data_IF_305825502273
#
_entry.id   IF_305825502273
#
_cell.length_a   1.000
_cell.length_b   1.000
_cell.length_c   1.000
_cell.angle_alpha   90.00
_cell.angle_beta   90.00
_cell.angle_gamma   90.00
#
_symmetry.space_group_name_H-M   'P 1'
#
loop_
_entity.id
_entity.type
_entity.pdbx_description
1 polymer ?
#
# COMPACT_ATOMS: atom_id res chain seq x y z
N UNK A 1 7.71 8.56 -9.99
CA UNK A 1 7.08 9.50 -10.49
C UNK A 1 7.35 11.21 -9.73
N UNK A 2 6.79 12.42 -10.36
CA UNK A 2 6.95 13.58 -9.21
C UNK A 2 5.42 13.77 -9.39
N UNK A 3 4.70 13.95 -8.06
CA UNK A 3 3.24 14.08 -7.54
C UNK A 3 3.18 15.87 -7.65
N UNK A 4 3.44 16.19 -9.17
CA UNK A 4 3.22 17.89 -9.28
C UNK A 4 1.61 18.05 -9.03
N UNK A 5 1.22 19.60 -8.69
CA UNK A 5 0.37 20.58 -9.09
C UNK A 5 -0.25 21.42 -10.39
N UNK A 6 -0.97 20.91 -11.28
CA UNK A 6 -0.84 21.67 -12.55
C UNK A 6 -2.24 21.61 -13.09
N UNK A 7 -2.22 22.37 -14.47
CA UNK A 7 -3.60 22.02 -15.14
C UNK A 7 -3.98 20.90 -15.26
N UNK A 8 -2.53 19.71 -15.81
CA UNK A 8 -3.41 18.25 -16.27
C UNK A 8 -2.96 17.07 -14.65
N UNK A 9 -2.43 17.71 -13.56
CA UNK A 9 -2.82 17.15 -12.87
C UNK A 9 -4.27 16.10 -12.26
N UNK A 10 -4.15 14.65 -12.32
CA UNK A 10 -5.17 13.75 -12.16
C UNK A 10 -5.63 14.30 -10.75
N UNK A 11 -6.55 14.84 -11.03
CA UNK A 11 -7.82 15.08 -9.66
C UNK A 11 -8.59 13.93 -8.98
N UNK A 12 -9.01 15.11 -7.62
CA UNK A 12 -10.62 13.98 -7.22
C UNK A 12 -11.53 14.09 -8.05
N UNK A 13 -11.87 12.88 -7.72
CA UNK A 13 -13.18 12.40 -8.89
C UNK A 13 -12.59 11.52 -9.63
N UNK A 14 -11.39 11.73 -9.95
CA UNK A 14 -10.78 10.80 -11.15
C UNK A 14 -10.89 9.68 -11.16
N UNK A 15 -11.41 8.57 -12.27
CA UNK A 15 -11.47 7.33 -11.95
C UNK A 15 -10.37 6.50 -13.25
N UNK A 16 -9.40 6.01 -12.67
CA UNK A 16 -8.05 5.57 -13.54
C UNK A 16 -8.07 4.06 -13.10
N UNK A 17 -7.73 3.43 -14.61
CA UNK A 17 -7.45 1.96 -14.63
C UNK A 17 -6.54 1.77 -14.57
N UNK A 18 -6.25 0.94 -13.20
CA UNK A 18 -4.71 0.65 -13.07
C UNK A 18 -4.46 -0.88 -14.05
N UNK A 19 -3.26 -1.05 -14.01
CA UNK A 19 -2.50 -1.83 -14.75
C UNK A 19 -2.85 -3.40 -14.55
N UNK A 20 -3.53 -3.71 -13.43
CA UNK A 20 -4.31 -4.96 -12.74
C UNK A 20 -5.94 -4.48 -13.36
N UNK A 21 -6.68 -3.42 -14.38
CA UNK A 21 -7.55 -3.57 -14.79
C UNK A 21 -8.54 -3.33 -13.90
N UNK A 22 -8.42 -3.33 -12.21
CA UNK A 22 -8.96 -2.85 -11.71
C UNK A 22 -9.38 -1.08 -11.70
N UNK A 23 -10.26 -0.72 -11.60
CA UNK A 23 -10.80 0.63 -11.06
C UNK A 23 -10.40 1.37 -10.31
N UNK A 24 -10.22 2.29 -10.44
CA UNK A 24 -9.68 3.21 -8.80
C UNK A 24 -10.55 5.16 -9.14
N UNK A 25 -11.33 5.01 -8.07
CA UNK A 25 -12.04 6.43 -7.74
C UNK A 25 -10.80 6.89 -6.79
N UNK A 26 -10.23 8.15 -7.12
CA UNK A 26 -9.45 8.95 -6.52
C UNK A 26 -9.80 9.87 -5.79
N UNK A 27 -10.04 9.56 -4.66
CA UNK A 27 -10.74 10.26 -3.27
C UNK A 27 -9.32 11.10 -2.64
N UNK A 28 -8.27 10.73 -2.54
CA UNK A 28 -7.19 11.95 -2.58
C UNK A 28 -6.03 11.81 -3.21
N UNK A 29 -5.56 12.66 -4.08
CA UNK A 29 -4.28 12.70 -4.71
C UNK A 29 -2.96 12.78 -4.30
N UNK A 30 -2.99 12.83 -2.86
CA UNK A 30 -1.63 12.74 -1.50
C UNK A 30 -1.67 11.28 -0.94
N UNK A 31 -2.69 10.47 -1.58
CA UNK A 31 -2.34 9.13 -1.65
C UNK A 31 -2.07 8.13 -2.78
N UNK A 32 -1.21 9.38 -3.36
CA UNK A 32 -0.44 8.77 -4.59
C UNK A 32 0.28 7.39 -4.71
N UNK A 33 1.19 7.16 -3.86
CA UNK A 33 2.40 6.38 -3.40
C UNK A 33 1.80 4.94 -4.02
N UNK A 34 0.29 4.48 -3.23
CA UNK A 34 0.15 3.35 -3.63
C UNK A 34 -0.63 3.06 -4.91
N UNK A 35 -0.98 3.94 -5.41
CA UNK A 35 -1.15 3.74 -7.02
C UNK A 35 -0.10 3.65 -7.84
N UNK A 36 1.10 3.79 -7.37
CA UNK A 36 2.67 3.85 -8.21
C UNK A 36 2.76 2.27 -7.83
N UNK A 37 2.45 2.07 -6.65
CA UNK A 37 3.16 0.75 -6.11
C UNK A 37 2.03 -0.49 -6.57
N UNK A 38 1.14 -0.21 -7.06
CA UNK A 38 -0.06 -1.31 -7.77
C UNK A 38 0.15 -1.56 -8.85
N UNK A 39 0.24 -0.68 -9.87
CA UNK A 39 1.18 -0.93 -11.15
C UNK A 39 2.29 -1.81 -11.14
N UNK A 40 3.38 -1.11 -10.02
CA UNK A 40 4.24 -1.52 -9.85
C UNK A 40 4.31 -3.20 -9.48
N UNK A 41 3.71 -3.23 -8.12
CA UNK A 41 3.50 -5.11 -7.79
C UNK A 41 2.72 -6.01 -8.78
N UNK A 42 1.66 -5.20 -9.89
CA UNK A 42 1.35 -5.84 -10.66
C UNK A 42 2.34 -6.53 -11.59
N UNK A 43 2.78 -5.31 -12.20
CA UNK A 43 3.97 -5.96 -13.25
C UNK A 43 4.76 -6.90 -13.06
N UNK A 44 5.70 -6.63 -12.09
CA UNK A 44 6.54 -8.09 -11.13
C UNK A 44 5.84 -9.25 -11.12
N UNK A 45 4.47 -9.11 -11.11
CA UNK A 45 3.45 -10.51 -10.56
C UNK A 45 3.65 -11.32 -11.56
N UNK A 46 2.87 -10.63 -13.02
CA UNK A 46 2.56 -10.78 -14.18
C UNK A 46 3.13 -10.66 -15.29
N UNK A 47 4.26 -9.92 -15.70
CA UNK A 47 4.69 -8.94 -16.73
C UNK A 47 5.79 -9.15 -17.28
N UNK A 48 6.76 -9.83 -15.76
CA UNK A 48 7.82 -10.82 -15.81
C UNK A 48 7.92 -12.17 -16.18
N UNK A 49 9.02 -12.12 -16.62
CA UNK A 49 9.40 -13.80 -17.64
C UNK A 49 9.54 -14.63 -16.85
N UNK A 50 9.24 -14.82 -15.13
CA UNK A 50 9.36 -15.37 -14.45
C UNK A 50 7.98 -14.77 -13.43
N UNK A 51 7.91 -15.69 -12.46
CA UNK A 51 7.07 -15.14 -10.92
C UNK A 51 7.81 -15.24 -9.83
N UNK A 52 8.02 -14.73 -9.32
CA UNK A 52 8.72 -14.21 -7.74
C UNK A 52 7.83 -15.27 -6.77
N UNK A 53 8.65 -15.86 -5.90
CA UNK A 53 8.33 -17.10 -5.01
C UNK A 53 7.46 -15.98 -3.80
N UNK A 54 8.71 -14.65 -3.48
CA UNK A 54 8.49 -13.67 -2.97
C UNK A 54 8.38 -12.72 -3.54
N UNK A 55 7.72 -11.27 -2.69
CA UNK A 55 7.09 -9.89 -3.30
C UNK A 55 7.48 -8.93 -2.28
N UNK A 56 8.42 -7.73 -2.22
CA UNK A 56 8.47 -7.31 -1.36
C UNK A 56 8.47 -5.48 -2.09
N UNK A 57 7.96 -4.66 -1.38
CA UNK A 57 7.60 -3.58 -1.61
C UNK A 57 7.61 -2.89 -0.77
N UNK A 58 8.55 -1.39 -0.93
CA UNK A 58 9.08 -0.48 0.28
C UNK A 58 8.95 0.89 -0.10
N UNK A 59 8.29 1.54 0.84
CA UNK A 59 7.39 2.65 0.58
C UNK A 59 7.96 3.35 2.08
N UNK A 60 7.51 4.80 1.58
CA UNK A 60 7.25 5.82 2.96
C UNK A 60 5.45 6.76 2.74
N UNK A 61 5.40 5.93 2.73
CA UNK A 61 3.91 5.65 2.63
C UNK A 61 2.78 6.08 3.19
N UNK A 62 3.13 6.54 4.68
CA UNK A 62 2.00 7.29 5.40
C UNK A 62 2.52 7.60 6.45
N UNK A 63 2.05 8.77 7.36
CA UNK A 63 1.93 9.37 8.55
C UNK A 63 1.83 8.62 9.54
N UNK A 64 0.76 8.07 9.25
CA UNK A 64 -0.36 6.98 10.05
C UNK A 64 1.25 5.35 10.80
N UNK A 65 2.25 5.70 9.98
CA UNK A 65 3.37 4.60 10.40
C UNK A 65 4.46 5.14 11.66
N UNK A 66 4.70 6.29 11.57
CA UNK A 66 5.47 7.07 12.50
C UNK A 66 4.46 7.10 14.14
N UNK A 67 3.61 7.15 13.95
CA UNK A 67 2.29 6.32 15.08
C UNK A 67 2.24 5.24 15.89
N UNK A 68 2.18 4.51 14.86
CA UNK A 68 1.84 3.26 15.04
C UNK A 68 3.39 2.18 15.35
N UNK A 69 4.19 2.29 14.48
CA UNK A 69 5.87 1.50 14.93
C UNK A 69 7.13 2.77 15.34
N UNK A 70 7.18 3.77 15.50
CA UNK A 70 7.74 4.91 15.86
C UNK A 70 8.71 5.23 14.70
N UNK A 71 9.57 6.24 14.95
CA UNK A 71 10.99 6.64 13.96
C UNK A 71 11.62 5.78 13.48
N UNK A 72 11.72 4.61 14.68
CA UNK A 72 13.13 3.45 14.26
C UNK A 72 12.57 2.12 13.64
N UNK A 73 11.42 1.97 13.78
CA UNK A 73 10.97 0.42 13.30
C UNK A 73 9.74 0.83 11.91
N UNK A 74 10.21 0.09 10.81
CA UNK A 74 9.87 0.36 9.66
C UNK A 74 8.08 -0.54 10.11
N UNK A 75 6.80 -0.03 9.77
CA UNK A 75 6.13 -0.88 10.06
C UNK A 75 5.76 -2.08 8.64
N UNK A 76 5.88 -3.52 9.27
CA UNK A 76 5.36 -4.62 7.74
C UNK A 76 4.10 -4.98 8.03
N UNK A 77 3.29 -5.23 6.65
CA UNK A 77 2.12 -5.62 6.29
C UNK A 77 2.68 -7.08 5.94
N UNK A 78 2.57 -8.15 6.26
CA UNK A 78 3.13 -8.95 5.40
C UNK A 78 1.64 -10.16 5.69
N UNK A 79 1.51 -11.12 4.50
CA UNK A 79 0.79 -12.06 4.12
C UNK A 79 0.62 -13.31 4.95
N UNK A 80 2.20 -13.66 5.51
CA UNK A 80 2.94 -14.95 5.44
C UNK A 80 3.22 -14.58 6.97
N UNK A 81 3.41 -15.42 8.08
CA UNK A 81 3.94 -15.55 9.66
C UNK A 81 5.44 -16.00 9.37
N UNK A 82 5.53 -17.21 8.63
CA UNK A 82 6.70 -17.27 8.56
C UNK A 82 7.60 -16.24 8.10
N UNK A 83 7.29 -15.66 6.65
CA UNK A 83 8.10 -14.35 6.27
C UNK A 83 8.21 -13.23 6.93
N UNK A 84 7.13 -13.07 7.89
CA UNK A 84 6.99 -11.85 8.79
C UNK A 84 7.84 -12.04 9.47
N UNK A 85 8.35 -13.47 10.64
CA UNK A 85 9.25 -13.30 11.27
C UNK A 85 10.77 -13.72 11.12
N UNK A 86 10.79 -14.18 9.86
CA UNK A 86 12.32 -14.03 8.99
C UNK A 86 12.44 -12.58 9.19
N UNK A 87 11.37 -11.82 8.22
CA UNK A 87 11.91 -10.17 7.83
C UNK A 87 12.40 -9.86 9.29
N UNK A 88 11.36 -9.86 10.68
CA UNK A 88 12.07 -8.95 11.30
C UNK A 88 12.91 -9.31 12.20
N UNK A 89 13.65 -10.70 12.23
CA UNK A 89 14.91 -11.16 12.59
C UNK A 89 15.66 -10.55 11.54
N UNK A 90 15.90 -10.44 10.38
CA UNK A 90 16.85 -9.62 9.44
C UNK A 90 16.96 -8.11 9.92
N UNK A 91 15.61 -7.67 10.11
CA UNK A 91 16.00 -6.04 10.79
C UNK A 91 17.27 -6.03 11.90
N UNK A 92 16.57 -7.52 13.21
CA UNK A 92 17.26 -6.86 13.65
C UNK A 92 18.67 -7.25 14.05
N UNK A 93 19.00 -8.24 12.62
CA UNK A 93 20.36 -8.45 12.92
C UNK A 93 21.26 -7.25 12.12
N UNK A 94 20.57 -6.41 11.13
CA UNK A 94 20.89 -5.55 10.22
C UNK A 94 20.97 -3.90 11.12
N UNK A 95 19.99 -3.77 12.16
CA UNK A 95 20.06 -2.87 12.65
C UNK A 95 18.64 -2.14 12.27
N UNK A 96 18.35 -2.09 11.33
CA UNK A 96 17.33 -1.86 10.31
C UNK A 96 15.95 -2.18 10.89
N UNK A 97 15.75 -1.60 12.20
CA UNK A 97 14.47 -2.82 12.66
C UNK A 97 13.15 -2.44 12.09
N UNK A 98 12.24 -3.35 12.31
CA UNK A 98 10.80 -3.37 11.81
C UNK A 98 9.51 -4.17 13.08
N UNK A 99 8.61 -3.80 12.45
CA UNK A 99 7.76 -3.97 13.70
C UNK A 99 6.17 -4.61 12.85
N UNK A 100 5.34 -5.44 13.05
CA UNK A 100 4.51 -5.85 12.49
C UNK A 100 3.11 -4.57 12.88
N UNK A 101 2.77 -4.49 11.26
CA UNK A 101 1.11 -4.13 11.66
C UNK A 101 0.08 -4.88 11.22
N UNK A 102 -1.20 -4.74 11.70
CA UNK A 102 -2.08 -5.13 11.55
C UNK A 102 -2.49 -6.28 9.79
N UNK A 103 -2.16 -7.43 9.74
CA UNK A 103 -2.76 -8.03 8.51
C UNK A 103 -4.09 -8.57 9.18
N UNK A 104 -5.03 -8.12 8.20
CA UNK A 104 -6.54 -8.73 8.25
C UNK A 104 -7.86 -7.93 7.11
N UNK A 105 -7.27 -8.88 5.82
CA UNK A 105 -7.69 -7.74 4.62
C UNK A 105 -9.44 -8.02 5.11
N UNK A 106 -10.53 -8.96 5.46
CA UNK A 106 -11.31 -8.52 5.38
C UNK A 106 -12.32 -7.75 6.05
N UNK A 107 -11.26 -6.58 6.85
CA UNK A 107 -11.29 -5.55 7.28
C UNK A 107 -10.86 -4.53 6.82
N UNK A 108 -10.18 -4.76 6.39
CA UNK A 108 -9.49 -3.31 5.61
C UNK A 108 -10.16 -2.99 3.98
N UNK A 109 -10.61 -4.08 3.54
CA UNK A 109 -11.02 -4.03 2.09
C UNK A 109 -12.35 -2.98 1.84
N UNK A 110 -13.23 -3.00 3.32
CA UNK A 110 -14.11 -2.19 3.55
C UNK A 110 -14.49 -0.66 3.37
N UNK A 111 -12.85 -0.47 3.65
CA UNK A 111 -12.42 1.39 3.90
C UNK A 111 -12.56 1.73 2.58
N UNK A 112 -11.90 1.45 1.48
CA UNK A 112 -12.16 1.42 -0.16
C UNK A 112 -13.52 0.95 -1.05
N UNK A 113 -14.34 1.20 -0.59
CA UNK A 113 -15.84 1.10 -1.13
C UNK A 113 -15.89 2.67 -2.16
N UNK A 114 -16.09 2.20 -3.35
CA UNK A 114 -15.90 3.24 -4.08
C UNK A 114 -18.02 2.82 -4.70
N UNK A 115 -18.91 4.10 -5.08
CA UNK A 115 -20.21 4.08 -5.93
C UNK A 115 -19.80 3.67 -7.25
N UNK A 116 -19.01 3.69 -7.68
CA UNK A 116 -18.27 4.22 -9.49
C UNK A 116 -17.14 3.58 -9.53
N UNK A 117 -16.43 3.02 -9.03
CA UNK A 117 -15.48 2.44 -9.54
C UNK A 117 -15.47 0.99 -8.64
N UNK A 118 -14.26 0.04 -8.80
CA UNK A 118 -13.67 -1.36 -7.96
C UNK A 118 -13.46 -0.61 -6.48
N UNK A 119 -12.42 0.10 -6.43
CA UNK A 119 -12.03 1.00 -5.20
C UNK A 119 -12.03 2.40 -5.11
N UNK A 120 -11.99 2.99 -4.02
CA UNK A 120 -11.23 4.16 -3.64
C UNK A 120 -9.88 4.42 -3.28
N UNK A 121 -9.30 5.53 -3.52
CA UNK A 121 -7.37 4.87 -3.57
C UNK A 121 -7.34 5.45 -1.92
N UNK A 122 -8.01 6.27 -1.00
CA UNK A 122 -7.63 6.19 0.72
C UNK A 122 -9.49 5.68 1.51
N UNK A 123 -8.71 5.19 2.49
CA UNK A 123 -9.56 4.76 3.51
C UNK A 123 -10.43 5.70 3.49
N UNK A 124 -12.08 5.38 4.07
CA UNK A 124 -13.34 6.00 4.54
C UNK A 124 -12.87 6.49 5.99
N UNK A 125 -12.50 5.73 7.11
CA UNK A 125 -11.78 6.04 8.32
C UNK A 125 -10.25 6.34 8.64
N UNK A 126 -9.89 7.36 9.02
CA UNK A 126 -8.69 7.55 8.92
C UNK A 126 -7.94 7.26 10.28
N UNK A 127 -8.72 6.59 11.42
CA UNK A 127 -8.62 5.81 12.32
C UNK A 127 -8.49 4.90 12.88
N UNK A 128 -8.88 3.78 11.63
CA UNK A 128 -9.07 2.34 11.64
C UNK A 128 -7.93 1.61 10.69
N UNK A 129 -6.74 1.63 11.19
CA UNK A 129 -5.34 0.87 10.94
C UNK A 129 -5.25 1.28 9.83
N UNK A 130 -4.69 2.73 9.81
CA UNK A 130 -4.16 3.21 8.20
C UNK A 130 -3.60 2.95 7.40
N UNK A 131 -2.33 2.33 8.55
CA UNK A 131 -0.91 1.76 7.83
C UNK A 131 -1.35 0.61 7.28
N UNK A 132 -1.93 -0.42 7.44
CA UNK A 132 -2.73 -1.65 6.73
C UNK A 132 -3.29 -1.46 6.10
N UNK A 133 -4.31 -0.15 6.04
CA UNK A 133 -5.33 -0.27 4.83
C UNK A 133 -4.58 0.31 3.48
N UNK A 134 -3.39 1.03 3.75
CA UNK A 134 -1.89 1.41 2.89
C UNK A 134 -1.76 0.10 1.97
N UNK A 135 -1.09 -0.66 2.75
CA UNK A 135 -0.58 -1.99 2.63
C UNK A 135 -1.80 -3.17 1.68
N UNK A 136 -2.65 -3.23 2.30
CA UNK A 136 -4.07 -3.81 1.32
C UNK A 136 -4.01 -2.80 0.42
N UNK A 137 -4.11 -1.76 -0.11
CA UNK A 137 -4.70 -1.32 -1.32
C UNK A 137 -4.34 -1.89 -2.24
N UNK A 138 -2.42 -2.36 -1.94
CA UNK A 138 -1.35 -2.60 -3.06
C UNK A 138 -1.69 -3.96 -3.00
N UNK A 139 -2.62 -4.94 -2.36
CA UNK A 139 -2.23 -6.29 -2.20
C UNK A 139 -3.05 -6.88 -3.64
#
# INVERSE_FOLDING_TARGET
AENAVGPDAYRNDDVVTMKSGKTVEVNNTDAEGRLVLGDGVFHATHELSFTPDVLVDMATLTGAQGIATGHKHAGIFVNDEEEELSFLKAGRVSGETCFPVLYCPEYHVKEFKSPVADMRNLMRQTNNAGVSCAGHFVA
#
